data_IF_973193125190
#
_entry.id   IF_973193125190
#
_cell.length_a   1.000
_cell.length_b   1.000
_cell.length_c   1.000
_cell.angle_alpha   90.00
_cell.angle_beta   90.00
_cell.angle_gamma   90.00
#
_symmetry.space_group_name_H-M   'P 1'
#
loop_
_entity.id
_entity.type
_entity.pdbx_description
1 polymer ?
#
# COMPACT_ATOMS: atom_id res chain seq x y z
N UNK A 1 -5.94 -20.77 33.64
CA UNK A 1 -5.88 -21.83 32.65
C UNK A 1 -5.69 -21.07 31.32
N UNK A 2 -6.52 -20.11 31.01
CA UNK A 2 -7.40 -19.39 29.66
C UNK A 2 -6.27 -18.42 29.51
N UNK A 3 -5.40 -17.59 30.45
CA UNK A 3 -4.50 -16.67 30.00
C UNK A 3 -3.17 -17.50 29.37
N UNK A 4 -3.09 -18.51 30.31
CA UNK A 4 -1.72 -19.41 29.74
C UNK A 4 -1.89 -19.72 28.59
N UNK A 5 -2.87 -20.34 28.14
CA UNK A 5 -3.17 -20.92 26.39
C UNK A 5 -3.23 -19.84 25.72
N UNK A 6 -3.68 -18.41 25.82
CA UNK A 6 -3.75 -17.34 25.51
C UNK A 6 -2.42 -16.94 25.23
N UNK A 7 -1.11 -16.66 25.97
CA UNK A 7 -0.03 -16.24 26.04
C UNK A 7 0.54 -17.57 24.66
N UNK A 8 0.18 -18.63 25.09
CA UNK A 8 1.07 -19.99 24.45
C UNK A 8 0.98 -19.57 22.68
N UNK A 9 -0.45 -19.28 22.29
CA UNK A 9 -0.85 -19.00 21.39
C UNK A 9 -0.43 -17.94 20.10
N UNK A 10 -0.28 -17.28 21.46
CA UNK A 10 0.63 -15.37 21.04
C UNK A 10 2.15 -16.05 20.57
N UNK A 11 2.67 -16.70 21.07
CA UNK A 11 4.08 -17.04 21.23
C UNK A 11 3.98 -17.63 20.01
N UNK A 12 3.26 -18.43 19.58
CA UNK A 12 3.02 -19.81 18.37
C UNK A 12 2.98 -18.62 16.90
N UNK A 13 2.14 -17.84 17.36
CA UNK A 13 2.02 -17.03 15.98
C UNK A 13 2.76 -16.10 16.26
N UNK A 14 3.07 -15.72 16.96
CA UNK A 14 4.70 -14.46 16.67
C UNK A 14 5.66 -15.54 16.52
N UNK A 15 6.17 -17.03 16.59
CA UNK A 15 6.92 -17.51 15.82
C UNK A 15 6.99 -17.50 14.41
N UNK A 16 5.64 -18.01 13.66
CA UNK A 16 4.98 -18.26 12.74
C UNK A 16 5.36 -17.27 11.40
N UNK A 17 5.15 -16.14 12.21
CA UNK A 17 5.46 -14.84 11.39
C UNK A 17 6.81 -14.48 11.45
N UNK A 18 7.77 -14.73 12.59
CA UNK A 18 8.74 -14.34 12.47
C UNK A 18 9.74 -14.92 11.14
N UNK A 19 9.33 -16.83 11.18
CA UNK A 19 9.71 -17.47 10.21
C UNK A 19 9.32 -17.42 9.24
N UNK A 20 8.16 -17.18 8.49
CA UNK A 20 7.86 -16.33 6.91
C UNK A 20 9.02 -15.07 6.83
N UNK A 21 9.01 -14.24 7.61
CA UNK A 21 9.85 -13.07 7.49
C UNK A 21 10.97 -13.49 7.02
N UNK A 22 12.01 -14.66 7.67
CA UNK A 22 13.10 -15.37 7.23
C UNK A 22 12.97 -15.81 6.58
N UNK A 23 12.43 -16.74 5.92
CA UNK A 23 11.89 -17.72 4.41
C UNK A 23 11.93 -16.41 3.20
N UNK A 24 11.20 -15.63 3.47
CA UNK A 24 10.82 -14.25 2.06
C UNK A 24 12.05 -13.57 2.11
N UNK A 25 13.10 -13.23 2.94
CA UNK A 25 14.17 -12.17 3.30
C UNK A 25 15.48 -13.10 2.28
N UNK A 26 15.63 -14.48 2.99
CA UNK A 26 16.27 -15.60 2.57
C UNK A 26 16.15 -15.29 0.68
N UNK A 27 14.76 -15.47 0.66
CA UNK A 27 14.66 -15.63 -0.89
C UNK A 27 14.86 -14.43 -1.85
N UNK A 28 14.47 -13.11 -1.11
CA UNK A 28 14.11 -11.67 -1.72
C UNK A 28 15.88 -11.17 -1.74
N UNK A 29 16.61 -11.98 -0.51
CA UNK A 29 17.97 -10.73 -0.53
C UNK A 29 17.69 -9.50 -0.16
N UNK A 30 16.70 -10.05 1.54
CA UNK A 30 17.17 -8.52 2.49
C UNK A 30 17.23 -9.98 3.53
N UNK A 31 17.56 -8.59 4.56
CA UNK A 31 18.27 -8.71 6.07
C UNK A 31 16.77 -8.71 6.79
N UNK A 32 16.68 -9.72 7.65
CA UNK A 32 15.01 -9.28 8.34
C UNK A 32 14.94 -7.77 9.09
N UNK A 33 16.16 -7.90 10.13
CA UNK A 33 16.18 -6.86 10.75
C UNK A 33 16.44 -5.43 9.82
N UNK A 34 16.58 -5.35 8.63
CA UNK A 34 16.42 -3.91 7.64
C UNK A 34 14.83 -3.36 7.77
N UNK A 35 14.18 -4.33 7.77
CA UNK A 35 12.73 -4.09 7.51
C UNK A 35 12.43 -3.04 8.22
N UNK A 36 11.23 -1.72 7.87
CA UNK A 36 10.37 -1.33 8.53
C UNK A 36 9.38 -1.11 7.93
N UNK A 37 8.09 -2.02 8.93
CA UNK A 37 6.80 -2.24 8.59
C UNK A 37 5.69 -0.97 9.09
N UNK A 38 4.70 -0.34 8.27
CA UNK A 38 3.96 0.49 8.46
C UNK A 38 2.48 0.10 9.29
N UNK A 39 2.22 1.44 9.56
CA UNK A 39 1.40 1.10 11.18
C UNK A 39 -0.53 1.17 10.33
N UNK A 40 -0.32 0.61 9.34
CA UNK A 40 -1.56 1.07 8.33
C UNK A 40 -2.73 1.22 9.05
N UNK A 41 -3.35 2.45 9.34
CA UNK A 41 -4.64 2.94 9.68
C UNK A 41 -5.77 3.86 8.42
N UNK A 42 -5.25 3.41 7.22
CA UNK A 42 -5.79 4.35 6.53
C UNK A 42 -6.26 5.77 6.06
N UNK A 43 -4.91 6.21 6.93
CA UNK A 43 -4.53 7.68 6.66
C UNK A 43 -3.64 8.08 5.55
N UNK A 44 -3.27 9.27 5.41
CA UNK A 44 -2.48 9.68 4.27
C UNK A 44 -0.99 10.38 4.92
N UNK A 45 -0.92 9.59 6.20
CA UNK A 45 0.48 9.95 6.98
C UNK A 45 1.75 9.31 6.44
N UNK A 46 2.50 10.11 6.04
CA UNK A 46 3.94 9.09 5.29
C UNK A 46 5.06 9.39 6.31
N UNK A 47 5.74 8.85 6.66
CA UNK A 47 6.95 8.70 7.58
C UNK A 47 8.13 8.75 6.75
N UNK A 48 9.23 9.42 6.66
CA UNK A 48 10.87 9.23 6.40
C UNK A 48 11.38 8.58 7.64
N UNK A 49 11.92 7.40 6.92
CA UNK A 49 12.30 6.14 8.11
C UNK A 49 13.90 5.70 7.51
N UNK A 50 14.48 5.95 8.77
CA UNK A 50 16.31 5.47 8.58
C UNK A 50 16.52 4.17 8.84
N UNK A 51 17.84 4.17 8.49
CA UNK A 51 18.53 2.61 9.39
C UNK A 51 18.19 3.16 10.92
N UNK A 52 17.83 3.91 11.76
CA UNK A 52 17.52 3.72 12.76
C UNK A 52 16.15 3.19 13.11
N UNK A 53 15.38 2.96 12.69
CA UNK A 53 13.93 2.66 12.27
C UNK A 53 14.31 1.43 11.90
N UNK A 54 15.11 0.50 11.55
CA UNK A 54 15.23 -0.93 10.89
C UNK A 54 14.67 -1.55 12.16
N UNK A 55 14.18 -3.14 11.62
CA UNK A 55 13.34 -3.54 12.60
C UNK A 55 11.88 -3.81 13.32
N UNK A 56 11.93 -1.96 12.86
CA UNK A 56 10.15 -1.52 13.66
C UNK A 56 9.15 -2.57 13.22
N UNK A 57 8.19 -2.79 13.39
CA UNK A 57 7.29 -4.20 13.67
C UNK A 57 7.17 -5.45 13.38
N UNK A 58 8.71 -5.88 13.44
CA UNK A 58 9.20 -7.37 12.93
C UNK A 58 10.18 -8.19 13.90
N UNK A 59 11.34 -7.13 14.22
CA UNK A 59 12.10 -7.48 15.13
C UNK A 59 11.46 -6.67 17.06
N UNK A 60 11.31 -5.63 16.49
CA UNK A 60 10.79 -4.84 17.76
C UNK A 60 9.89 -3.68 17.62
N UNK A 61 9.19 -3.26 18.50
CA UNK A 61 7.65 -2.72 18.49
C UNK A 61 8.69 -1.46 17.83
N UNK A 62 7.23 -0.79 17.20
CA UNK A 62 6.84 0.19 16.30
C UNK A 62 7.04 1.63 17.40
N UNK A 63 7.48 2.21 17.38
CA UNK A 63 7.66 3.90 18.09
C UNK A 63 6.64 4.91 17.51
N UNK A 64 6.05 4.91 16.63
CA UNK A 64 5.35 5.38 15.58
C UNK A 64 3.75 4.77 15.30
N UNK A 65 2.68 5.66 15.06
CA UNK A 65 1.19 5.22 14.56
C UNK A 65 0.45 6.15 13.95
N UNK A 66 -0.54 5.04 12.82
CA UNK A 66 -1.16 5.74 12.38
C UNK A 66 -0.22 6.39 10.71
N UNK A 67 0.51 5.48 9.99
CA UNK A 67 1.48 5.41 9.06
C UNK A 67 1.06 4.88 8.23
N UNK A 68 0.80 4.86 6.73
CA UNK A 68 -0.04 4.52 6.18
C UNK A 68 0.97 4.73 4.31
N UNK A 69 2.22 5.38 4.45
CA UNK A 69 3.56 5.57 3.52
C UNK A 69 4.47 5.71 4.33
N UNK A 70 5.40 4.91 3.63
CA UNK A 70 7.06 5.07 3.92
C UNK A 70 7.99 5.62 3.27
N UNK A 71 8.74 6.65 3.22
CA UNK A 71 9.58 6.98 2.24
C UNK A 71 11.42 7.00 2.63
N UNK A 72 12.29 6.99 1.92
CA UNK A 72 13.44 6.48 2.51
C UNK A 72 14.36 6.97 1.15
N UNK A 73 15.84 7.29 1.30
CA UNK A 73 17.08 7.41 0.52
C UNK A 73 17.63 6.69 1.03
N UNK A 74 18.06 5.76 2.34
CA UNK A 74 18.91 5.26 2.73
C UNK A 74 18.98 4.04 2.27
N UNK A 75 19.78 3.54 1.50
CA UNK A 75 20.40 2.10 1.18
C UNK A 75 20.30 1.01 2.22
N UNK A 76 19.80 0.21 2.01
CA UNK A 76 19.57 -1.12 2.87
C UNK A 76 18.33 -1.28 4.01
N UNK A 77 17.68 0.02 3.79
CA UNK A 77 16.65 -0.04 4.19
C UNK A 77 15.38 -0.33 3.16
N UNK A 78 14.65 -1.48 4.14
CA UNK A 78 13.62 -2.20 3.51
C UNK A 78 12.38 -2.02 3.72
N UNK A 79 11.63 -1.10 3.30
CA UNK A 79 9.83 -0.66 3.59
C UNK A 79 9.10 -1.63 3.25
N UNK A 80 8.55 -2.36 4.07
CA UNK A 80 7.37 -3.14 4.07
C UNK A 80 5.96 -2.47 4.61
N UNK A 81 4.48 -2.68 3.64
CA UNK A 81 3.47 -2.64 3.75
C UNK A 81 2.31 -3.94 3.68
N UNK A 82 1.33 -4.08 4.29
CA UNK A 82 0.32 -4.90 3.77
C UNK A 82 -0.41 -4.35 3.55
N UNK A 83 -1.90 -5.73 2.72
CA UNK A 83 -2.90 -5.68 1.47
C UNK A 83 -3.50 -6.88 1.62
N UNK A 84 -4.82 -7.10 1.51
CA UNK A 84 -5.67 -7.25 0.88
C UNK A 84 -6.68 -6.76 0.38
N UNK A 85 -6.33 -6.55 -0.85
CA UNK A 85 -7.61 -5.82 -1.77
C UNK A 85 -7.21 -4.42 -1.81
N UNK A 86 -6.73 -3.21 -0.95
CA UNK A 86 -5.97 -2.36 -0.98
C UNK A 86 -4.95 -2.27 -2.14
N UNK A 87 -4.43 -0.94 -2.07
CA UNK A 87 -3.69 -0.51 -3.14
C UNK A 87 -2.51 -0.50 -2.86
N UNK A 88 -1.26 -1.23 -3.37
CA UNK A 88 0.01 -0.81 -3.35
C UNK A 88 0.79 0.30 -4.08
N UNK A 89 1.23 1.45 -3.66
CA UNK A 89 1.24 2.48 -4.37
C UNK A 89 3.48 2.27 -4.07
N UNK A 90 4.10 2.54 -5.26
CA UNK A 90 5.54 2.37 -5.43
C UNK A 90 6.08 3.38 -5.57
N UNK A 91 6.47 4.13 -5.17
CA UNK A 91 7.62 5.39 -6.08
C UNK A 91 9.19 5.00 -6.04
N UNK A 92 9.54 5.77 -6.89
CA UNK A 92 11.17 5.41 -7.28
C UNK A 92 11.50 6.45 -7.76
N UNK A 93 12.42 7.58 -7.03
CA UNK A 93 12.83 8.85 -8.04
C UNK A 93 14.92 8.10 -8.24
N UNK A 94 14.92 8.08 -9.12
CA UNK A 94 16.19 7.45 -9.54
C UNK A 94 17.15 9.04 -9.46
N UNK A 95 16.67 10.42 -9.76
CA UNK A 95 17.62 11.29 -9.61
C UNK A 95 18.11 11.44 -8.05
N UNK A 96 17.51 11.66 -7.04
CA UNK A 96 17.70 11.30 -5.54
C UNK A 96 18.22 10.59 -5.16
N UNK A 97 17.76 9.53 -5.62
CA UNK A 97 18.06 7.61 -5.52
C UNK A 97 17.41 7.81 -4.23
N UNK A 98 15.84 8.03 -3.97
CA UNK A 98 15.08 8.43 -3.13
C UNK A 98 13.87 6.67 -3.33
N UNK A 99 12.87 6.21 -2.39
CA UNK A 99 12.30 5.32 -2.97
C UNK A 99 10.84 5.71 -1.84
N UNK A 100 9.42 5.38 -2.45
CA UNK A 100 8.34 5.63 -1.18
C UNK A 100 7.38 4.26 -1.51
N UNK A 101 6.92 3.55 -0.65
CA UNK A 101 5.83 2.52 -0.72
C UNK A 101 4.86 3.04 0.70
N UNK A 102 3.88 3.27 -0.52
CA UNK A 102 2.30 3.55 0.58
C UNK A 102 1.08 2.50 0.25
N UNK A 103 -0.07 2.68 1.33
CA UNK A 103 -0.94 1.34 1.24
C UNK A 103 -2.05 3.01 0.74
N UNK A 104 -2.93 2.49 -0.04
CA UNK A 104 -4.16 3.16 -0.55
C UNK A 104 -5.20 2.43 -0.70
N UNK A 105 -5.85 2.18 0.40
CA UNK A 105 -7.50 1.92 0.26
C UNK A 105 -7.97 2.67 -0.12
N UNK A 106 -9.74 2.45 -0.24
CA UNK A 106 -10.80 3.70 -1.20
C UNK A 106 -10.57 4.99 0.38
N UNK A 107 -10.37 5.28 1.15
CA UNK A 107 -9.93 6.38 1.88
C UNK A 107 -8.82 6.67 1.42
N UNK A 108 -7.43 6.20 1.57
CA UNK A 108 -6.06 6.60 1.57
C UNK A 108 -6.24 7.43 -0.18
N UNK A 109 -7.16 6.95 -1.26
CA UNK A 109 -7.04 7.35 -2.36
C UNK A 109 -8.35 8.38 -2.78
N UNK A 110 -9.45 8.23 -1.90
CA UNK A 110 -10.17 9.88 -1.79
C UNK A 110 -9.24 11.02 -1.18
N UNK A 111 -8.28 10.82 -0.15
CA UNK A 111 -7.57 11.70 0.61
C UNK A 111 -6.62 11.84 -0.45
N UNK A 112 -5.96 11.27 -1.37
CA UNK A 112 -4.80 11.51 -2.46
C UNK A 112 -3.40 10.74 -1.92
N UNK A 113 -3.89 9.99 -1.73
CA UNK A 113 -2.49 8.68 -0.75
C UNK A 113 -1.40 9.32 -1.59
N UNK A 114 -1.72 8.76 -3.09
CA UNK A 114 -0.52 9.07 -3.77
C UNK A 114 0.14 10.38 -4.05
N UNK A 115 -0.59 11.45 -3.60
CA UNK A 115 0.29 12.80 -3.95
C UNK A 115 0.87 13.28 -2.49
N UNK A 116 0.19 12.80 -1.44
CA UNK A 116 1.05 12.94 -0.19
C UNK A 116 2.21 12.20 -0.30
N UNK A 117 2.38 10.87 -0.57
CA UNK A 117 3.86 10.34 -0.99
C UNK A 117 4.20 11.40 -1.69
N UNK A 118 4.55 11.93 -2.32
CA UNK A 118 5.34 12.68 -4.01
C UNK A 118 5.55 13.76 -2.73
N UNK A 119 4.66 14.82 -2.34
CA UNK A 119 4.80 16.12 -1.58
C UNK A 119 5.94 15.79 -0.24
N UNK A 120 5.61 14.19 0.19
CA UNK A 120 6.90 13.92 1.24
C UNK A 120 7.85 13.84 0.68
N UNK A 121 8.20 13.33 -0.66
CA UNK A 121 9.74 13.35 -1.43
C UNK A 121 10.10 13.83 -1.47
N UNK A 122 9.07 14.92 -1.97
CA UNK A 122 9.34 16.21 -2.81
C UNK A 122 10.71 16.86 -1.76
N UNK A 123 9.43 17.43 -0.23
CA UNK A 123 9.67 17.74 0.95
C UNK A 123 11.05 17.28 1.47
N UNK A 124 11.55 16.38 1.64
CA UNK A 124 12.53 15.66 2.11
C UNK A 124 13.58 15.22 1.23
N UNK A 125 13.38 15.45 -0.03
CA UNK A 125 14.90 14.87 -0.89
C UNK A 125 14.96 15.93 -2.23
N UNK A 126 13.84 16.84 -2.36
CA UNK A 126 13.58 17.18 -3.89
C UNK A 126 13.23 16.74 -4.93
N UNK A 127 12.77 15.65 -4.76
CA UNK A 127 11.83 14.94 -5.74
C UNK A 127 11.08 15.55 -6.66
N UNK A 128 11.24 15.82 -7.96
CA UNK A 128 10.15 16.46 -8.98
C UNK A 128 9.61 15.02 -9.48
N UNK A 129 8.07 15.38 -9.73
CA UNK A 129 7.06 14.36 -9.56
C UNK A 129 7.47 13.25 -11.66
N UNK A 130 7.75 14.58 -12.48
CA UNK A 130 7.86 14.17 -13.79
C UNK A 130 9.54 13.01 -13.57
N UNK A 131 10.40 12.93 -12.56
CA UNK A 131 11.38 11.90 -12.69
C UNK A 131 10.77 11.22 -11.99
N UNK A 132 9.88 10.97 -11.18
CA UNK A 132 9.60 9.66 -10.33
C UNK A 132 8.71 8.10 -11.37
N UNK A 133 9.46 7.43 -11.40
CA UNK A 133 8.39 5.81 -11.61
C UNK A 133 7.93 5.63 -10.93
N UNK A 134 6.43 5.23 -11.13
CA UNK A 134 5.69 5.02 -9.84
C UNK A 134 4.95 3.70 -10.36
N UNK A 135 4.33 2.88 -9.23
CA UNK A 135 3.48 1.49 -9.63
C UNK A 135 2.62 1.04 -8.85
N UNK A 136 1.38 0.93 -9.85
CA UNK A 136 0.16 0.42 -8.93
C UNK A 136 0.18 -1.05 -8.64
N UNK A 137 0.24 -1.36 -7.42
CA UNK A 137 0.55 -3.34 -7.08
C UNK A 137 -0.23 -3.95 -6.94
N UNK A 138 -0.30 -5.41 -7.45
CA UNK A 138 -1.50 -6.05 -7.40
C UNK A 138 -2.44 -5.78 -6.04
N UNK A 139 -3.86 -5.70 -6.33
CA UNK A 139 -4.90 -5.05 -5.61
C UNK A 139 -6.27 -5.44 -6.42
N UNK A 140 -7.40 -5.16 -6.00
CA UNK A 140 -9.07 -5.44 -6.45
C UNK A 140 -8.99 -4.59 -7.58
N UNK A 141 -9.43 -5.38 -8.74
CA UNK A 141 -10.17 -5.24 -9.76
C UNK A 141 -11.56 -4.01 -9.63
N UNK A 142 -11.75 -3.21 -11.04
CA UNK A 142 -13.13 -2.60 -10.38
C UNK A 142 -14.34 -4.05 -10.63
N UNK A 143 -14.64 -4.89 -11.27
CA UNK A 143 -15.26 -5.82 -11.80
C UNK A 143 -15.79 -6.32 -10.28
N UNK A 144 -14.76 -6.85 -9.68
CA UNK A 144 -14.80 -7.54 -8.02
C UNK A 144 -15.07 -6.10 -6.72
N UNK A 145 -14.95 -5.04 -7.33
CA UNK A 145 -14.84 -3.99 -6.10
C UNK A 145 -16.17 -3.35 -6.59
N UNK A 146 -17.22 -3.77 -5.55
CA UNK A 146 -18.42 -3.21 -5.05
C UNK A 146 -18.70 -2.62 -3.90
N UNK A 147 -19.19 -1.30 -4.00
CA UNK A 147 -18.95 -0.34 -2.75
C UNK A 147 -20.60 -0.03 -2.65
N UNK A 148 -21.15 0.48 -1.83
CA UNK A 148 -22.16 1.59 -1.31
C UNK A 148 -22.24 2.97 -1.91
N UNK A 149 -22.70 3.37 -2.00
CA UNK A 149 -23.28 4.67 -2.71
C UNK A 149 -22.56 6.07 -1.77
N UNK A 150 -22.39 5.54 -0.19
CA UNK A 150 -21.69 6.33 0.17
C UNK A 150 -20.69 6.88 -0.07
N UNK A 151 -19.48 5.66 -0.31
CA UNK A 151 -18.31 5.64 -0.74
C UNK A 151 -18.26 6.60 -2.17
N UNK A 152 -19.09 6.20 -2.94
CA UNK A 152 -19.06 7.04 -3.97
C UNK A 152 -19.01 8.84 -4.16
N UNK A 153 -20.12 9.06 -2.84
CA UNK A 153 -20.31 10.79 -2.79
C UNK A 153 -19.03 10.83 -2.53
N UNK A 154 -18.59 10.03 -1.96
CA UNK A 154 -16.62 10.89 -1.43
C UNK A 154 -15.96 10.90 -2.71
N UNK A 155 -15.81 9.89 -3.58
CA UNK A 155 -15.29 9.98 -5.11
C UNK A 155 -15.83 11.07 -5.46
N UNK A 156 -17.01 11.22 -5.90
CA UNK A 156 -17.78 12.78 -6.42
C UNK A 156 -17.22 13.75 -5.95
N UNK A 157 -17.01 13.96 -4.71
CA UNK A 157 -16.51 15.26 -4.04
C UNK A 157 -14.98 14.98 -4.29
N UNK A 158 -14.51 14.30 -4.27
CA UNK A 158 -12.42 14.61 -4.82
C UNK A 158 -11.86 14.37 -6.19
N UNK A 159 -12.96 14.19 -6.70
CA UNK A 159 -12.72 14.06 -8.12
C UNK A 159 -13.16 14.40 -9.24
N UNK A 160 -12.80 15.44 -10.22
CA UNK A 160 -14.01 16.31 -11.62
C UNK A 160 -14.64 15.28 -12.28
N UNK A 161 -15.54 15.83 -12.33
CA UNK A 161 -17.22 15.38 -13.03
C UNK A 161 -16.57 13.96 -14.23
N UNK A 162 -15.38 14.98 -14.83
CA UNK A 162 -15.01 14.13 -16.23
C UNK A 162 -14.48 12.96 -16.34
N UNK A 163 -13.81 12.49 -14.83
CA UNK A 163 -13.43 11.16 -14.27
C UNK A 163 -14.75 10.41 -14.21
N UNK A 164 -15.68 11.15 -13.25
CA UNK A 164 -16.37 9.40 -12.46
C UNK A 164 -16.88 8.57 -13.69
N UNK A 165 -16.91 8.39 -15.48
CA UNK A 165 -17.09 7.53 -15.79
C UNK A 165 -15.97 6.59 -16.05
N UNK A 166 -15.23 7.02 -15.46
CA UNK A 166 -13.56 6.15 -15.76
C UNK A 166 -13.52 5.29 -14.27
N UNK A 167 -14.34 6.03 -12.95
CA UNK A 167 -13.78 5.60 -11.91
C UNK A 167 -14.69 4.76 -11.33
N UNK A 168 -16.26 4.99 -11.70
CA UNK A 168 -17.27 3.95 -11.24
C UNK A 168 -18.68 4.07 -12.23
N UNK A 169 -19.00 2.92 -11.85
CA UNK A 169 -20.79 3.16 -12.41
C UNK A 169 -21.50 2.24 -11.64
N UNK A 170 -22.88 2.32 -11.75
CA UNK A 170 -24.34 2.12 -11.15
C UNK A 170 -24.45 0.60 -11.31
N UNK A 171 -24.95 -0.03 -10.40
CA UNK A 171 -25.49 -1.14 -10.98
C UNK A 171 -27.44 -0.81 -10.27
N UNK A 172 -28.22 -1.99 -11.21
CA UNK A 172 -29.65 -1.93 -10.90
C UNK A 172 -30.19 -2.32 -8.95
N UNK A 173 -28.97 -2.63 -8.00
CA UNK A 173 -29.25 -2.98 -7.26
C UNK A 173 -28.51 -1.80 -6.06
N UNK A 174 -28.22 -0.89 -6.59
CA UNK A 174 -28.11 0.78 -5.79
C UNK A 174 -26.99 1.00 -5.56
N UNK A 175 -25.99 -0.38 -5.82
CA UNK A 175 -24.45 -0.37 -5.77
C UNK A 175 -23.79 -0.22 -6.94
N UNK A 176 -22.59 0.24 -6.61
CA UNK A 176 -21.22 0.74 -7.63
C UNK A 176 -20.12 -0.24 -7.41
N UNK A 177 -19.58 -0.44 -8.79
CA UNK A 177 -18.16 -0.79 -9.09
C UNK A 177 -17.01 0.04 -9.02
N UNK A 178 -16.16 0.27 -8.30
CA UNK A 178 -15.64 1.13 -8.60
C UNK A 178 -13.94 1.01 -8.73
N UNK A 179 -13.08 1.44 -9.14
CA UNK A 179 -11.62 1.56 -10.07
C UNK A 179 -11.26 2.39 -9.25
N UNK A 180 -10.25 1.37 -8.49
CA UNK A 180 -8.97 1.98 -7.76
C UNK A 180 -7.97 2.02 -7.82
N UNK A 181 -7.61 1.51 -9.29
CA UNK A 181 -6.50 1.58 -10.46
C UNK A 181 -6.42 2.98 -10.92
N UNK A 182 -7.60 3.20 -11.57
CA UNK A 182 -7.82 4.18 -12.14
C UNK A 182 -7.87 5.49 -11.56
N UNK A 183 -8.39 5.50 -10.13
CA UNK A 183 -8.09 6.66 -9.35
C UNK A 183 -7.09 6.66 -9.17
N UNK A 184 -6.03 5.75 -8.34
CA UNK A 184 -4.63 6.38 -8.37
C UNK A 184 -3.87 6.83 -9.15
N UNK A 185 -4.28 6.04 -10.55
CA UNK A 185 -3.46 6.45 -12.06
C UNK A 185 -4.13 8.40 -12.03
N UNK A 186 -4.83 9.07 -12.35
CA UNK A 186 -5.36 9.30 -12.20
C UNK A 186 -4.58 10.62 -11.44
N UNK A 187 -4.93 10.36 -10.16
CA UNK A 187 -3.71 11.21 -8.95
C UNK A 187 -2.51 11.45 -9.11
N UNK A 188 -1.57 10.28 -9.49
CA UNK A 188 -0.71 10.65 -10.11
C UNK A 188 -0.07 11.11 -11.47
N UNK A 189 -1.30 11.08 -12.37
CA UNK A 189 -0.79 11.94 -13.32
C UNK A 189 -1.22 13.67 -12.82
N UNK A 190 -1.94 13.78 -12.13
CA UNK A 190 -2.69 14.97 -11.73
C UNK A 190 -1.31 15.47 -10.99
N UNK A 191 -0.65 14.95 -10.25
CA UNK A 191 0.97 15.05 -9.39
C UNK A 191 1.89 15.50 -10.54
N UNK A 192 1.57 15.50 -11.64
CA UNK A 192 3.14 15.46 -12.63
C UNK A 192 3.45 14.04 -12.68
N UNK A 193 3.14 13.11 -12.52
CA UNK A 193 3.97 12.01 -12.95
C UNK A 193 3.99 11.59 -14.45
N UNK A 194 4.77 11.21 -15.31
CA UNK A 194 4.36 11.00 -16.65
C UNK A 194 3.67 10.07 -16.50
N UNK A 195 2.57 9.88 -17.85
CA UNK A 195 1.97 8.45 -18.24
C UNK A 195 2.96 7.29 -18.39
N UNK A 196 3.86 7.25 -18.98
CA UNK A 196 4.88 6.59 -19.19
C UNK A 196 5.65 6.04 -18.29
N UNK A 197 5.75 6.92 -17.24
CA UNK A 197 6.13 6.49 -15.68
C UNK A 197 5.55 5.82 -14.96
N UNK A 198 4.05 5.39 -15.39
CA UNK A 198 3.08 5.31 -14.04
C UNK A 198 2.57 3.51 -14.57
N UNK A 199 2.81 2.85 -13.81
CA UNK A 199 2.69 1.24 -14.29
C UNK A 199 1.66 0.57 -13.35
N UNK A 200 1.07 -0.04 -13.84
CA UNK A 200 -0.80 -0.48 -13.56
C UNK A 200 -0.46 -2.08 -13.18
N UNK A 201 -1.29 -2.57 -12.28
CA UNK A 201 -0.90 -4.22 -12.13
C UNK A 201 -1.38 -4.99 -13.07
N UNK A 202 -2.38 -4.81 -13.60
CA UNK A 202 -2.89 -6.15 -14.37
C UNK A 202 -3.38 -7.01 -13.90
N UNK A 203 -3.24 -7.13 -12.53
CA UNK A 203 -3.57 -8.55 -11.65
C UNK A 203 -4.42 -7.95 -10.58
N UNK A 204 -5.67 -8.74 -10.31
CA UNK A 204 -6.60 -8.52 -9.18
C UNK A 204 -6.51 -9.38 -8.25
N UNK A 205 -6.18 -9.14 -7.22
CA UNK A 205 -6.56 -10.04 -5.77
C UNK A 205 -7.75 -11.40 -5.28
N UNK A 206 -8.61 -10.48 -5.99
CA UNK A 206 -10.10 -11.05 -5.49
C UNK A 206 -10.15 -12.49 -7.07
N UNK A 207 -9.93 -12.13 -8.20
CA UNK A 207 -9.77 -12.47 -9.68
C UNK A 207 -8.79 -13.99 -8.77
N UNK A 208 -8.08 -14.00 -8.01
CA UNK A 208 -6.91 -14.80 -8.17
C UNK A 208 -6.68 -15.49 -6.82
N UNK A 209 -7.82 -15.66 -5.90
CA UNK A 209 -7.77 -16.06 -4.68
C UNK A 209 -6.58 -17.54 -4.23
N UNK A 210 -6.41 -17.84 -5.18
CA UNK A 210 -5.10 -19.70 -5.01
C UNK A 210 -4.11 -19.28 -4.46
N UNK A 211 -3.84 -18.17 -5.16
CA UNK A 211 -2.45 -17.29 -4.64
C UNK A 211 -2.15 -16.10 -4.17
N UNK A 212 -3.47 -15.08 -4.11
CA UNK A 212 -3.16 -14.12 -3.64
C UNK A 212 -4.52 -13.99 -2.34
N UNK A 213 -4.15 -13.32 -1.51
CA UNK A 213 -5.06 -12.90 -0.40
C UNK A 213 -6.00 -11.95 -0.78
N UNK A 214 -6.86 -12.29 -1.09
CA UNK A 214 -8.56 -10.87 -0.66
C UNK A 214 -9.18 -11.33 -0.04
N UNK A 215 -9.70 -10.02 0.80
CA UNK A 215 -10.58 -9.76 1.69
C UNK A 215 -11.95 -10.16 1.31
N UNK A 216 -12.28 -9.19 0.14
CA UNK A 216 -13.51 -9.87 -0.90
C UNK A 216 -13.90 -11.36 -1.30
N UNK A 217 -12.70 -11.74 -1.48
CA UNK A 217 -13.23 -13.21 -2.20
C UNK A 217 -12.71 -14.36 -0.82
N UNK A 218 -12.80 -13.83 0.50
CA UNK A 218 -12.75 -15.09 1.43
C UNK A 218 -13.67 -14.32 2.81
N UNK A 219 -14.40 -13.22 2.41
CA UNK A 219 -15.62 -12.81 2.99
C UNK A 219 -14.34 -12.36 4.55
N UNK A 220 -13.63 -11.60 4.25
CA UNK A 220 -12.53 -11.60 5.66
C UNK A 220 -11.65 -12.98 6.54
N UNK A 221 -11.66 -13.82 6.07
CA UNK A 221 -11.38 -14.87 6.28
C UNK A 221 -9.59 -15.25 5.34
N UNK A 222 -9.04 -14.15 5.56
CA UNK A 222 -7.44 -14.16 5.12
C UNK A 222 -6.37 -13.88 5.54
N UNK A 223 -4.59 -13.93 5.19
CA UNK A 223 -3.78 -13.29 5.75
C UNK A 223 -3.69 -12.06 4.79
N UNK A 224 -2.60 -11.49 4.64
CA UNK A 224 -2.08 -10.29 4.29
C UNK A 224 -0.96 -10.74 3.22
N UNK A 225 -1.15 -10.03 2.36
CA UNK A 225 0.20 -9.94 0.88
C UNK A 225 0.75 -8.73 1.41
N UNK A 226 2.19 -8.76 1.18
CA UNK A 226 3.12 -7.76 1.36
C UNK A 226 3.87 -7.18 0.37
N UNK A 227 3.92 -5.78 0.48
CA UNK A 227 4.52 -4.72 -0.86
C UNK A 227 6.69 -4.90 0.14
N UNK A 228 7.33 -4.91 -0.60
CA UNK A 228 8.90 -4.75 -0.16
C UNK A 228 8.98 -4.19 -1.02
N UNK A 229 10.02 -2.75 -0.47
CA UNK A 229 10.79 -1.71 -1.77
C UNK A 229 12.57 -1.52 -0.53
N UNK A 230 13.26 -1.43 -1.68
CA UNK A 230 14.82 -1.15 -0.69
C UNK A 230 15.58 -0.46 -2.29
N UNK A 231 16.56 0.35 -1.43
CA UNK A 231 17.44 0.76 -2.35
C UNK A 231 18.71 -0.08 -2.44
N UNK A 232 19.63 -0.17 -3.54
CA UNK A 232 20.32 -1.63 -3.24
C UNK A 232 21.90 -0.36 -3.54
#
# INVERSE_FOLDING_TARGET
RDVERSRGLGDVYKRQVRENYRRFCEAAGFEVENIVTSDQAHTTKVRYVTKADCGSGVTRDRDFHDIDGMITDEPGVVLATFYADCVPLYFVDPVHRAIGLSHSGWRGTVHKMGQATLDAMHERFGTEAKDVIAAVGPSICQDCYEVSGDVIEEFRAAFPETLHEKLFYGKPDGKYQLNLWEANHQILLAAGVPEKQIHLPNLCTCCNPDFLYSHRASKGKRGNLAAFLSLV
#
